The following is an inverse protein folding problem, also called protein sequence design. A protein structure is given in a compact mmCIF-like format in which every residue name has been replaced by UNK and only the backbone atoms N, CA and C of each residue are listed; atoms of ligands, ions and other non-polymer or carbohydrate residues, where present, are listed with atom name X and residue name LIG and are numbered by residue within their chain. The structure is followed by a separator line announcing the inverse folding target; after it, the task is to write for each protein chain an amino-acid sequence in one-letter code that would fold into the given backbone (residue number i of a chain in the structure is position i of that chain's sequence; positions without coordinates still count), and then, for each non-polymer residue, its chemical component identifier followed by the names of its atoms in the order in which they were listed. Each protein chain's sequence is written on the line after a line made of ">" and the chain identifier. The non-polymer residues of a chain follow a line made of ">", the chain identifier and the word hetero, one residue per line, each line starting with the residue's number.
data_IF_140755771076
#
_entry.id   IF_140755771076
#
_cell.length_a   1.000
_cell.length_b   1.000
_cell.length_c   1.000
_cell.angle_alpha   90.00
_cell.angle_beta   90.00
_cell.angle_gamma   90.00
#
_symmetry.space_group_name_H-M   'P 1'
#
loop_
_entity.id
_entity.type
_entity.pdbx_description
1 polymer ?
#
# COMPACT_ATOMS: atom_id res chain seq x y z
N UNK A 1 3.56 12.24 7.90
CA UNK A 1 2.86 12.44 9.26
C UNK A 1 2.56 10.71 9.75
N UNK A 2 3.12 10.04 10.74
CA UNK A 2 2.92 9.27 11.44
C UNK A 2 1.17 8.68 11.82
N UNK A 3 0.74 7.70 11.38
CA UNK A 3 -0.52 7.35 12.02
C UNK A 3 -0.65 6.62 13.17
N UNK A 4 -1.85 7.33 14.10
CA UNK A 4 -1.91 6.49 15.84
C UNK A 4 -2.93 6.04 15.37
N UNK A 5 -2.72 4.18 15.68
CA UNK A 5 -3.70 3.64 15.30
C UNK A 5 -4.47 3.05 16.57
N UNK A 6 -3.96 3.79 17.55
CA UNK A 6 -4.78 3.68 19.51
C UNK A 6 -5.86 4.96 19.14
N UNK A 7 -6.01 5.81 18.07
CA UNK A 7 -6.92 7.06 18.23
C UNK A 7 -8.14 6.17 16.73
N UNK A 8 -9.14 5.98 17.77
CA UNK A 8 -10.33 5.41 16.76
C UNK A 8 -10.94 6.58 15.45
N UNK A 9 -10.56 7.29 15.86
CA UNK A 9 -10.76 8.01 14.41
C UNK A 9 -10.12 8.07 13.64
N UNK A 10 -8.64 8.30 13.72
CA UNK A 10 -7.58 7.55 12.93
C UNK A 10 -7.31 6.02 12.22
N UNK A 11 -7.71 5.62 12.83
CA UNK A 11 -8.34 3.90 12.19
C UNK A 11 -9.46 3.73 12.00
N UNK A 12 -10.47 4.39 12.34
CA UNK A 12 -11.62 4.40 11.48
C UNK A 12 -11.47 4.54 9.76
N UNK A 13 -11.03 6.21 9.98
CA UNK A 13 -10.25 6.61 8.46
C UNK A 13 -9.47 5.64 7.47
N UNK A 14 -8.24 5.51 7.99
CA UNK A 14 -7.74 4.78 7.07
C UNK A 14 -8.38 2.99 7.06
N UNK A 15 -8.82 2.36 7.79
CA UNK A 15 -10.13 1.49 6.96
C UNK A 15 -10.73 1.88 5.90
N UNK A 16 -11.22 3.10 6.00
CA UNK A 16 -12.41 3.33 5.00
C UNK A 16 -11.33 3.26 3.92
N UNK A 17 -9.95 4.41 3.79
CA UNK A 17 -9.29 4.93 2.44
C UNK A 17 -8.71 3.53 2.03
N UNK A 18 -8.42 2.11 2.92
CA UNK A 18 -8.51 0.74 2.88
C UNK A 18 -9.05 0.55 2.02
N UNK A 19 -10.36 -0.14 2.63
CA UNK A 19 -11.20 -0.89 1.63
C UNK A 19 -11.85 -0.39 0.22
N UNK A 20 -11.97 0.86 0.16
CA UNK A 20 -12.05 1.91 -1.05
C UNK A 20 -10.88 1.59 -2.61
N UNK A 21 -9.56 1.53 -1.70
CA UNK A 21 -8.47 1.73 -2.44
C UNK A 21 -8.32 -0.08 -3.64
N UNK A 22 -8.35 -0.80 -2.23
CA UNK A 22 -8.09 -2.23 -1.86
C UNK A 22 -9.60 -2.29 -3.47
N UNK A 23 -10.34 -2.15 -3.20
CA UNK A 23 -11.51 -2.68 -4.16
C UNK A 23 -11.60 -2.31 -5.51
N UNK A 24 -10.93 -0.61 -5.58
CA UNK A 24 -10.06 -0.56 -6.81
C UNK A 24 -9.40 -1.75 -7.63
N UNK A 25 -8.51 -1.92 -6.49
CA UNK A 25 -7.16 -3.17 -7.23
C UNK A 25 -7.40 -4.39 -7.36
N UNK A 26 -8.71 -4.74 -6.61
CA UNK A 26 -9.49 -6.27 -6.85
C UNK A 26 -9.84 -6.09 -8.31
N UNK A 27 -10.88 -4.56 -8.88
CA UNK A 27 -11.52 -5.02 -10.33
C UNK A 27 -10.09 -4.96 -11.24
N UNK A 28 -8.91 -4.52 -10.71
CA UNK A 28 -7.95 -4.46 -11.89
C UNK A 28 -7.35 -5.78 -12.37
N UNK A 29 -6.96 -6.32 -10.68
CA UNK A 29 -6.54 -7.67 -10.97
C UNK A 29 -7.69 -8.89 -11.15
N UNK A 30 -8.69 -8.98 -11.39
CA UNK A 30 -9.72 -9.26 -11.54
C UNK A 30 -9.93 -10.16 -10.00
N UNK A 31 -9.53 -10.17 -8.83
CA UNK A 31 -9.61 -10.82 -7.62
C UNK A 31 -10.28 -10.00 -6.29
N UNK A 32 -10.68 -10.40 -6.04
CA UNK A 32 -11.09 -9.75 -4.66
C UNK A 32 -11.06 -10.43 -3.08
N UNK A 33 -10.10 -11.44 -3.45
CA UNK A 33 -9.28 -12.15 -2.37
C UNK A 33 -8.28 -11.67 -1.34
N UNK A 34 -8.16 -9.83 -1.85
CA UNK A 34 -7.10 -9.52 -1.64
C UNK A 34 -7.11 -9.30 -0.04
N UNK A 35 -6.32 -9.77 1.06
CA UNK A 35 -6.53 -9.83 2.59
C UNK A 35 -7.09 -8.52 3.14
N UNK A 36 -6.28 -7.20 2.51
CA UNK A 36 -6.24 -6.13 3.47
C UNK A 36 -8.15 -5.65 3.22
N UNK A 37 -8.39 -6.04 2.21
CA UNK A 37 -9.98 -5.54 1.95
C UNK A 37 -11.05 -5.71 2.49
N UNK A 38 -10.50 -7.24 3.36
CA UNK A 38 -11.39 -7.79 4.15
C UNK A 38 -11.54 -7.91 5.47
N UNK A 39 -10.19 -6.92 6.00
CA UNK A 39 -9.76 -6.68 7.04
C UNK A 39 -10.21 -6.17 8.13
N UNK A 40 -10.89 -6.40 9.20
CA UNK A 40 -11.59 -5.85 10.15
C UNK A 40 -10.75 -4.77 10.97
N UNK A 41 -11.80 -3.66 11.93
CA UNK A 41 -11.03 -2.42 12.60
C UNK A 41 -9.83 -3.47 13.49
N UNK A 42 -10.53 -4.35 14.12
CA UNK A 42 -9.54 -4.96 15.26
C UNK A 42 -7.80 -5.77 14.16
N UNK A 43 -8.62 -6.26 13.45
CA UNK A 43 -7.16 -6.41 12.92
C UNK A 43 -6.16 -5.97 11.94
N UNK A 44 -6.67 -4.73 11.64
CA UNK A 44 -5.99 -3.51 11.57
C UNK A 44 -5.37 -2.45 12.54
N UNK A 45 -6.09 -2.58 13.64
CA UNK A 45 -5.55 -2.39 14.80
C UNK A 45 -4.27 -2.81 15.18
N UNK A 46 -4.47 -4.30 15.19
CA UNK A 46 -3.22 -5.39 15.70
C UNK A 46 -2.07 -5.64 15.22
N UNK A 47 -2.40 -5.11 13.20
CA UNK A 47 -1.09 -5.55 12.57
C UNK A 47 0.07 -4.83 13.03
N UNK A 48 1.27 -5.39 12.50
CA UNK A 48 2.95 -4.74 13.27
C UNK A 48 3.00 -3.70 12.17
N UNK A 49 2.47 -3.01 11.55
CA UNK A 49 3.34 -1.82 10.72
C UNK A 49 3.24 -0.84 10.92
N UNK A 50 3.83 0.16 10.81
CA UNK A 50 4.56 1.67 10.87
C UNK A 50 3.58 2.14 9.40
N UNK A 51 2.76 3.32 10.01
CA UNK A 51 1.85 3.85 8.82
C UNK A 51 1.94 4.79 8.68
N UNK A 52 2.37 5.83 7.54
CA UNK A 52 2.41 7.12 7.18
C UNK A 52 1.58 7.67 6.24
N UNK A 53 0.45 8.39 6.68
CA UNK A 53 -0.45 9.57 5.95
C UNK A 53 0.06 10.69 5.73
N UNK A 54 -0.86 10.79 4.81
CA UNK A 54 -1.10 12.53 3.58
C UNK A 54 -2.39 12.42 3.50
N UNK A 55 -2.47 14.09 4.75
CA UNK A 55 -3.93 14.24 4.77
C UNK A 55 -3.65 15.58 3.30
N UNK A 56 -5.04 15.68 2.97
CA UNK A 56 -5.96 16.95 2.24
C UNK A 56 -7.08 17.76 2.72
N UNK A 57 -7.71 17.87 2.31
CA UNK A 57 -8.75 19.32 2.97
C UNK A 57 -9.94 18.26 3.02
N UNK A 58 -10.08 17.49 2.62
CA UNK A 58 -11.32 16.61 2.95
C UNK A 58 -11.08 15.70 3.84
N UNK A 59 -9.63 15.05 4.35
CA UNK A 59 -9.28 14.14 5.20
C UNK A 59 -7.92 13.21 4.90
N UNK A 60 -8.31 12.19 5.01
CA UNK A 60 -6.87 11.31 4.51
C UNK A 60 -6.95 10.99 3.25
N UNK A 61 -5.78 10.95 2.43
CA UNK A 61 -5.90 11.36 1.35
C UNK A 61 -4.86 9.51 0.63
N UNK A 62 -4.28 9.11 1.52
CA UNK A 62 -3.89 8.13 1.75
C UNK A 62 -2.85 7.77 2.75
N UNK A 63 -1.94 6.54 2.59
CA UNK A 63 -1.07 5.81 3.39
C UNK A 63 0.05 4.89 2.91
N UNK A 64 0.84 5.05 3.49
CA UNK A 64 1.80 3.77 3.46
C UNK A 64 2.35 3.24 4.53
N UNK A 65 2.48 2.10 4.43
CA UNK A 65 2.76 1.08 5.47
C UNK A 65 4.05 0.42 5.09
N UNK A 66 4.84 -0.02 6.27
CA UNK A 66 6.09 -0.34 6.12
C UNK A 66 6.42 -1.41 7.17
N UNK A 67 7.48 -2.48 7.42
CA UNK A 67 7.96 -3.09 8.07
C UNK A 67 9.48 -2.45 8.16
N UNK A 68 10.41 -2.74 9.04
CA UNK A 68 11.45 -2.79 8.71
C UNK A 68 12.62 -4.04 9.14
N UNK A 69 13.13 -4.82 7.93
CA UNK A 69 13.82 -6.15 7.55
C UNK A 69 15.44 -5.97 8.24
N UNK A 70 16.08 -5.65 9.05
CA UNK A 70 17.50 -5.10 9.24
C UNK A 70 17.28 -3.62 8.85
N UNK A 71 18.22 -3.21 7.51
CA UNK A 71 18.25 -1.70 6.80
C UNK A 71 17.19 -1.62 5.66
N UNK A 72 16.44 -2.61 5.38
CA UNK A 72 15.61 -3.16 4.36
C UNK A 72 14.13 -2.63 4.88
N UNK A 73 13.59 -1.65 4.07
CA UNK A 73 12.17 -1.27 4.13
C UNK A 73 11.03 -2.05 3.38
N UNK A 74 10.55 -3.08 4.11
CA UNK A 74 9.54 -3.73 3.41
C UNK A 74 8.29 -2.91 3.39
N UNK A 75 7.65 -2.65 2.24
CA UNK A 75 6.65 -1.86 1.89
C UNK A 75 5.09 -3.16 2.08
N UNK A 76 4.42 -2.50 3.07
CA UNK A 76 3.17 -3.71 3.29
C UNK A 76 2.05 -3.54 2.27
N UNK A 77 2.06 -1.86 2.34
CA UNK A 77 0.64 -1.83 1.51
C UNK A 77 0.97 -0.04 1.18
N UNK A 78 0.07 0.34 0.33
CA UNK A 78 0.42 1.92 -0.32
C UNK A 78 -1.13 1.72 -0.72
N UNK A 79 -1.84 2.62 -0.19
CA UNK A 79 -3.25 2.90 -0.55
C UNK A 79 -3.73 4.20 -0.90
N UNK A 80 -4.50 5.02 -1.70
CA UNK A 80 -5.16 6.10 -1.94
C UNK A 80 -6.37 6.21 -2.16
N UNK A 81 -7.11 7.05 -1.89
CA UNK A 81 -8.29 7.27 -1.52
C UNK A 81 -8.74 7.36 -3.12
N UNK A 82 -9.41 6.75 -3.59
CA UNK A 82 -10.13 6.85 -5.07
C UNK A 82 -10.26 8.23 -5.54
N UNK A 83 -10.42 9.05 -4.59
CA UNK A 83 -11.12 10.86 -5.02
C UNK A 83 -9.65 11.61 -5.21
N UNK A 84 -8.65 11.21 -4.51
CA UNK A 84 -7.04 11.61 -4.86
C UNK A 84 -6.47 10.87 -5.67
N UNK A 85 -6.94 10.22 -6.43
CA UNK A 85 -5.95 9.84 -7.64
C UNK A 85 -5.46 10.76 -8.82
N UNK A 86 -4.51 10.26 -9.37
CA UNK A 86 -3.58 11.46 -10.59
C UNK A 86 -2.91 12.64 -9.45
N UNK A 87 -2.90 12.59 -8.09
CA UNK A 87 -2.22 13.89 -7.77
C UNK A 87 -1.01 13.73 -7.02
N UNK A 88 -0.32 12.57 -7.38
CA UNK A 88 0.78 12.72 -6.53
C UNK A 88 0.97 11.96 -5.82
N UNK A 89 -0.29 11.48 -4.79
CA UNK A 89 0.13 11.01 -3.59
C UNK A 89 0.76 9.80 -2.93
N UNK A 90 0.37 8.78 -3.91
CA UNK A 90 1.67 7.67 -3.69
C UNK A 90 3.01 8.07 -4.03
N UNK A 91 3.24 8.95 -4.82
CA UNK A 91 4.63 9.15 -4.96
C UNK A 91 5.17 10.10 -3.99
N UNK A 92 4.68 10.68 -3.27
CA UNK A 92 4.92 11.98 -2.06
C UNK A 92 5.00 10.66 -0.36
N UNK A 93 4.19 9.80 -0.71
CA UNK A 93 4.22 8.73 0.50
C UNK A 93 5.53 7.98 0.35
N UNK A 94 5.94 7.26 -0.81
CA UNK A 94 6.99 6.74 -1.09
C UNK A 94 8.28 7.79 -0.68
N UNK A 95 8.02 9.04 -1.18
CA UNK A 95 9.26 9.69 -0.65
C UNK A 95 9.14 10.27 1.01
N UNK A 96 8.14 9.65 1.67
CA UNK A 96 8.87 9.75 3.21
C UNK A 96 9.04 8.41 3.67
N UNK A 97 9.04 7.55 3.16
CA UNK A 97 10.00 6.72 3.59
C UNK A 97 11.07 6.42 3.78
N UNK A 98 11.54 5.22 5.31
CA UNK A 98 13.39 5.38 5.61
C UNK A 98 13.71 5.44 4.50
N UNK A 99 15.30 5.77 4.98
CA UNK A 99 16.15 5.94 3.89
C UNK A 99 16.84 3.80 3.63
N UNK A 100 17.34 3.42 2.91
CA UNK A 100 17.82 1.76 3.00
C UNK A 100 16.71 1.32 1.53
N UNK A 101 17.49 0.31 1.49
CA UNK A 101 16.96 -0.77 0.48
C UNK A 101 15.30 -1.12 0.57
N UNK A 102 14.45 -1.22 -0.27
CA UNK A 102 13.27 -0.99 -0.77
C UNK A 102 12.52 -2.08 -0.95
N UNK A 103 11.66 -3.25 -0.66
CA UNK A 103 10.84 -4.12 -1.71
C UNK A 103 9.67 -4.04 -1.30
N UNK A 104 8.82 -4.46 -2.14
CA UNK A 104 7.33 -4.57 -2.26
C UNK A 104 6.88 -5.61 -2.83
N UNK A 105 5.70 -5.61 -3.23
CA UNK A 105 5.14 -6.99 -4.27
C UNK A 105 3.35 -6.28 -4.28
N UNK A 106 3.14 -6.42 -5.77
CA UNK A 106 1.85 -6.13 -6.03
C UNK A 106 1.08 -7.32 -6.89
N UNK A 107 -0.03 -7.19 -7.35
CA UNK A 107 -0.47 -7.85 -8.19
C UNK A 107 -0.17 -7.66 -9.50
N UNK A 108 0.50 -8.34 -10.47
CA UNK A 108 1.44 -8.71 -11.61
C UNK A 108 0.32 -7.75 -12.94
N UNK A 109 -1.36 -7.93 -12.25
CA UNK A 109 -2.04 -6.80 -13.49
C UNK A 109 -2.48 -5.50 -12.93
N UNK A 110 -1.72 -5.30 -11.91
CA UNK A 110 -2.38 -3.73 -11.17
C UNK A 110 -0.94 -2.69 -11.90
N UNK A 111 -1.19 -2.74 -13.33
CA UNK A 111 -0.48 -2.17 -14.01
C UNK A 111 -0.20 -0.66 -14.19
N UNK A 112 -0.49 0.35 -13.07
CA UNK A 112 -0.25 1.58 -12.45
C UNK A 112 0.57 1.37 -11.48
N UNK A 113 -0.05 0.52 -10.59
CA UNK A 113 1.04 0.05 -9.34
C UNK A 113 2.36 -0.04 -9.84
N UNK A 114 2.66 -1.23 -10.73
CA UNK A 114 3.92 -1.84 -11.09
C UNK A 114 4.26 -0.53 -12.19
N UNK A 115 3.70 0.47 -13.03
CA UNK A 115 4.34 1.65 -13.70
C UNK A 115 4.83 2.56 -13.01
N UNK A 116 4.20 2.91 -11.48
CA UNK A 116 4.87 3.84 -10.15
C UNK A 116 5.93 3.40 -10.04
N UNK A 117 6.43 2.10 -9.55
CA UNK A 117 7.49 1.31 -8.72
C UNK A 117 8.70 1.51 -9.76
N UNK A 118 8.13 1.06 -11.35
CA UNK A 118 9.38 1.05 -11.83
C UNK A 118 9.85 2.80 -12.49
N UNK A 119 9.02 3.48 -12.85
CA UNK A 119 9.64 5.04 -12.57
C UNK A 119 10.40 5.60 -11.55
N UNK A 120 10.06 4.84 -10.39
CA UNK A 120 11.02 5.46 -8.85
C UNK A 120 12.30 4.12 -8.90
N UNK A 121 12.61 3.25 -10.01
CA UNK A 121 13.72 3.04 -9.97
C UNK A 121 13.45 1.30 -9.23
N UNK A 122 12.71 1.01 -8.90
CA UNK A 122 12.46 -0.25 -8.95
C UNK A 122 12.63 -1.46 -9.96
N UNK A 123 13.29 -2.76 -9.55
CA UNK A 123 13.49 -3.79 -10.92
C UNK A 123 12.59 -4.62 -10.34
N UNK A 124 11.71 -5.15 -10.84
CA UNK A 124 11.00 -6.90 -11.36
C UNK A 124 12.13 -7.71 -10.53
N UNK A 125 12.17 -8.69 -9.71
CA UNK A 125 12.77 -9.49 -9.11
C UNK A 125 11.89 -11.26 -9.20
N UNK A 126 11.05 -10.83 -9.34
CA UNK A 126 10.27 -12.28 -9.52
C UNK A 126 8.64 -12.27 -9.09
N UNK A 127 8.17 -13.35 -10.01
CA UNK A 127 6.48 -13.44 -10.33
C UNK A 127 6.52 -14.94 -9.55
N UNK A 128 5.09 -14.99 -8.11
CA UNK A 128 5.03 -16.19 -8.07
C UNK A 128 3.07 -16.24 -8.11
N UNK A 129 3.08 -17.38 -8.20
CA UNK A 129 1.25 -17.53 -7.99
C UNK A 129 0.71 -17.86 -6.66
N UNK A 130 -0.54 -16.79 -6.33
CA UNK A 130 -1.08 -16.89 -5.12
C UNK A 130 -2.49 -17.79 -4.98
N UNK A 131 -3.04 -17.78 -6.23
CA UNK A 131 -4.07 -18.56 -6.38
C UNK A 131 -4.11 -18.70 -7.52
N UNK A 132 -5.24 -19.74 -8.00
CA UNK A 132 -6.00 -20.20 -9.51
C UNK A 132 -5.88 -18.63 -10.65
N UNK A 133 -4.70 -18.26 -11.60
CA UNK A 133 -5.25 -17.00 -12.14
C UNK A 133 -4.25 -15.84 -11.51
N UNK A 134 -3.83 -15.71 -10.85
CA UNK A 134 -3.64 -15.05 -9.34
C UNK A 134 -2.21 -14.54 -9.20
N UNK A 135 -1.49 -13.98 -9.44
CA UNK A 135 -0.13 -13.50 -9.37
C UNK A 135 0.17 -12.33 -8.88
N UNK A 136 1.58 -12.69 -7.71
CA UNK A 136 2.01 -10.63 -7.57
C UNK A 136 3.64 -11.14 -7.99
N UNK A 137 3.87 -9.68 -8.23
CA UNK A 137 5.24 -9.41 -8.73
C UNK A 137 5.92 -9.11 -7.39
N UNK A 138 6.88 -9.11 -7.07
CA UNK A 138 7.86 -8.87 -6.41
C UNK A 138 8.81 -7.33 -6.80
N UNK A 139 9.55 -6.76 -6.22
CA UNK A 139 9.98 -5.76 -6.79
C UNK A 139 11.14 -5.16 -5.48
N UNK A 140 12.21 -4.69 -6.07
CA UNK A 140 13.08 -4.15 -5.05
C UNK A 140 13.84 -2.49 -5.90
N UNK A 141 14.08 -2.00 -4.79
CA UNK A 141 14.90 -1.06 -5.22
C UNK A 141 16.06 -0.68 -3.93
N UNK A 142 17.10 -0.38 -4.32
CA UNK A 142 18.55 -0.43 -3.63
C UNK A 142 18.46 1.18 -3.20
#
# INVERSE_FOLDING_TARGET
>A
MILDLSDGTVLHELWTVQRLAYAVEAELIGFDGIPPLHESLDELRACDETFLGLYDEEGLAGAVSYRLDGSTVDICRLVVHPRAHRRGIASKLLDALPDGPQVVSTGTRNEPALALYRKRGFVETGTREVGPGVSLTDLAKQ
#
